data_IF_946863468536
#
_entry.id   IF_946863468536
#
_cell.length_a   1.000
_cell.length_b   1.000
_cell.length_c   1.000
_cell.angle_alpha   90.00
_cell.angle_beta   90.00
_cell.angle_gamma   90.00
#
_symmetry.space_group_name_H-M   'P 1'
#
loop_
_entity.id
_entity.type
_entity.pdbx_description
1 polymer ?
#
# COMPACT_ATOMS: atom_id res chain seq x y z
N UNK A 1 11.68 0.52 12.26
CA UNK A 1 10.81 1.25 12.03
C UNK A 1 9.61 0.63 12.31
N UNK A 2 8.85 1.19 13.38
CA UNK A 2 7.13 0.74 13.41
C UNK A 2 6.10 1.55 12.86
N UNK A 3 5.98 1.31 11.38
CA UNK A 3 4.29 2.33 10.55
C UNK A 3 3.74 2.36 11.57
N UNK A 4 2.75 3.42 11.16
CA UNK A 4 1.63 3.81 11.81
C UNK A 4 0.43 3.39 10.92
N UNK A 5 0.32 2.24 11.15
CA UNK A 5 -0.89 0.80 10.32
C UNK A 5 -2.33 1.36 11.06
N UNK A 6 -2.91 1.50 10.73
CA UNK A 6 -4.52 1.42 11.32
C UNK A 6 -5.60 0.55 10.38
N UNK A 7 -6.14 -0.46 10.99
CA UNK A 7 -6.66 -1.35 10.80
C UNK A 7 -8.53 -1.07 10.30
N UNK A 8 -8.60 -0.98 9.24
CA UNK A 8 -10.05 -0.84 8.86
C UNK A 8 -10.93 -2.33 9.08
N UNK A 9 -10.50 -3.08 8.14
CA UNK A 9 -11.43 -3.99 8.49
C UNK A 9 -11.34 -5.43 8.56
N UNK A 10 -11.38 -6.45 9.64
CA UNK A 10 -11.00 -7.99 9.40
C UNK A 10 -11.91 -8.42 8.69
N UNK A 11 -11.61 -9.18 7.16
CA UNK A 11 -12.26 -9.76 6.31
C UNK A 11 -12.23 -11.29 6.65
N UNK A 12 -12.71 -11.85 6.51
CA UNK A 12 -12.39 -13.55 6.79
C UNK A 12 -10.94 -13.55 7.77
N UNK A 13 -10.15 -14.43 7.02
CA UNK A 13 -8.85 -14.81 7.26
C UNK A 13 -8.10 -13.52 7.24
N UNK A 14 -8.25 -12.48 6.17
CA UNK A 14 -7.04 -11.70 6.19
C UNK A 14 -7.51 -9.86 6.67
N UNK A 15 -7.10 -8.74 6.12
CA UNK A 15 -7.50 -7.60 7.06
C UNK A 15 -7.01 -6.48 5.73
N UNK A 16 -8.08 -5.68 5.75
CA UNK A 16 -7.47 -4.78 5.38
C UNK A 16 -7.60 -3.44 6.42
N UNK A 17 -6.32 -2.78 5.86
CA UNK A 17 -5.69 -1.51 6.70
C UNK A 17 -5.33 -0.19 5.83
N UNK A 18 -5.19 0.86 6.39
CA UNK A 18 -4.64 2.10 5.99
C UNK A 18 -3.20 2.64 6.55
N UNK A 19 -2.25 3.09 5.91
CA UNK A 19 -1.38 4.15 6.35
C UNK A 19 -1.14 5.49 5.76
N UNK A 20 -0.34 6.47 6.08
CA UNK A 20 0.36 7.37 5.35
C UNK A 20 1.22 6.92 4.55
N UNK A 21 1.77 7.60 3.61
CA UNK A 21 3.11 7.68 3.07
C UNK A 21 4.14 6.77 3.80
N UNK A 22 4.60 5.83 3.26
CA UNK A 22 6.35 5.01 4.17
C UNK A 22 6.72 6.51 4.17
N UNK A 23 7.98 6.03 5.56
CA UNK A 23 8.50 7.24 5.54
C UNK A 23 10.07 7.07 4.55
N UNK A 24 10.48 8.03 4.01
CA UNK A 24 11.57 8.04 2.87
C UNK A 24 13.14 8.48 3.29
N UNK A 25 13.99 8.30 2.50
CA UNK A 25 15.32 8.81 2.87
C UNK A 25 16.13 7.93 3.97
N UNK A 26 16.51 8.02 5.02
CA UNK A 26 17.68 7.36 5.46
C UNK A 26 17.02 6.07 6.18
N UNK A 27 16.05 6.56 6.43
CA UNK A 27 14.69 5.10 7.24
C UNK A 27 14.24 4.05 6.21
N UNK A 28 14.25 4.47 4.97
CA UNK A 28 13.54 3.27 3.89
C UNK A 28 13.64 2.11 4.14
N UNK A 29 14.85 1.53 4.16
CA UNK A 29 14.35 -0.13 4.40
C UNK A 29 14.02 -0.43 5.90
N UNK A 30 13.96 0.63 7.04
CA UNK A 30 13.64 0.26 8.47
C UNK A 30 12.32 0.40 8.10
N UNK A 31 11.56 1.03 7.47
CA UNK A 31 9.82 1.20 7.60
C UNK A 31 9.54 0.34 6.01
N UNK A 32 9.54 -0.11 5.34
CA UNK A 32 9.04 -1.40 4.65
C UNK A 32 9.79 -3.01 5.47
N UNK A 33 10.88 -2.84 6.26
CA UNK A 33 11.17 -4.09 7.19
C UNK A 33 10.12 -4.06 8.47
N UNK A 34 9.44 -2.56 8.05
CA UNK A 34 8.83 -2.63 9.67
C UNK A 34 7.33 -2.89 9.36
N UNK A 35 7.05 -2.67 7.92
CA UNK A 35 5.60 -3.38 7.42
C UNK A 35 5.47 -4.41 7.25
N UNK A 36 6.78 -5.18 6.96
CA UNK A 36 6.45 -6.38 6.82
C UNK A 36 6.70 -7.54 8.18
N UNK A 37 7.02 -6.72 8.89
CA UNK A 37 7.12 -7.47 10.41
C UNK A 37 5.85 -7.00 11.00
N UNK A 38 4.60 -6.14 10.54
CA UNK A 38 3.77 -5.86 10.77
C UNK A 38 2.84 -7.26 10.41
N UNK A 39 3.35 -7.33 9.05
CA UNK A 39 2.29 -9.38 8.28
C UNK A 39 2.00 -8.42 7.32
N UNK A 40 2.03 -7.31 6.70
CA UNK A 40 1.37 -6.84 5.37
C UNK A 40 2.10 -7.68 4.11
N UNK A 41 1.27 -8.42 3.68
CA UNK A 41 1.31 -9.42 2.63
C UNK A 41 1.75 -8.61 1.30
N UNK A 42 0.71 -7.01 1.15
CA UNK A 42 -0.16 -6.48 -0.32
C UNK A 42 0.30 -5.24 0.29
N UNK A 43 1.07 -4.33 -0.26
CA UNK A 43 0.89 -2.61 -0.08
C UNK A 43 0.23 -2.09 -1.55
N UNK A 44 -0.69 -1.64 -1.57
CA UNK A 44 -1.23 -0.35 -2.88
C UNK A 44 -0.86 0.89 -2.57
N UNK A 45 0.03 1.23 -3.22
CA UNK A 45 0.42 2.77 -3.68
C UNK A 45 -0.21 3.93 -4.32
N UNK A 46 -1.49 4.73 -3.61
CA UNK A 46 -2.39 5.38 -4.77
C UNK A 46 -1.48 6.69 -5.24
N UNK A 47 -0.20 6.64 -5.03
CA UNK A 47 0.85 8.11 -5.01
C UNK A 47 0.96 7.80 -7.02
N UNK A 48 0.44 9.27 -7.62
CA UNK A 48 1.09 9.66 -8.83
C UNK A 48 2.70 9.29 -9.00
N UNK A 49 2.92 9.09 -9.88
CA UNK A 49 4.70 8.78 -9.90
C UNK A 49 5.33 9.91 -9.99
N UNK A 50 5.09 10.97 -10.05
CA UNK A 50 5.51 12.35 -10.02
C UNK A 50 5.36 12.55 -8.31
N UNK A 51 4.16 12.17 -7.52
CA UNK A 51 4.03 12.41 -6.39
C UNK A 51 5.27 11.61 -5.54
N UNK A 52 5.00 10.33 -6.16
CA UNK A 52 5.97 9.28 -5.73
C UNK A 52 7.90 9.98 -5.63
N UNK A 53 7.56 10.36 -6.97
CA UNK A 53 9.23 10.76 -7.12
C UNK A 53 9.64 11.96 -6.28
N UNK A 54 8.73 12.88 -5.81
CA UNK A 54 8.84 14.19 -4.83
C UNK A 54 9.28 13.61 -3.29
N UNK A 55 8.77 12.57 -3.17
CA UNK A 55 8.71 11.95 -1.34
C UNK A 55 9.49 10.88 -1.56
N UNK A 56 10.31 10.59 -2.49
CA UNK A 56 11.56 9.35 -2.30
C UNK A 56 10.95 7.79 -2.21
N UNK A 57 9.57 8.12 -2.80
CA UNK A 57 8.99 6.86 -3.25
C UNK A 57 9.07 6.22 -4.21
N UNK A 58 9.86 6.52 -5.33
CA UNK A 58 9.67 6.03 -6.61
C UNK A 58 10.45 4.67 -6.91
N UNK A 59 11.13 4.11 -5.97
CA UNK A 59 11.40 2.60 -5.69
C UNK A 59 10.76 1.55 -4.97
N UNK A 60 9.54 2.22 -4.27
CA UNK A 60 8.33 1.43 -3.65
C UNK A 60 8.63 -0.32 -3.58
N UNK A 61 8.44 -0.68 -5.31
CA UNK A 61 8.08 -1.65 -5.35
C UNK A 61 9.23 -2.28 -4.93
N UNK A 62 10.80 -1.90 -5.19
CA UNK A 62 11.82 -2.81 -4.91
C UNK A 62 12.03 -3.14 -3.13
N UNK A 63 11.48 -2.09 -2.47
CA UNK A 63 11.89 -2.12 -1.09
C UNK A 63 10.41 -3.13 -0.93
N UNK A 64 9.33 -3.32 -1.21
CA UNK A 64 8.27 -4.42 -1.08
C UNK A 64 8.67 -5.33 -1.38
N UNK A 65 9.35 -5.51 -2.62
CA UNK A 65 10.18 -7.02 -3.24
C UNK A 65 10.61 -7.74 -2.06
N UNK A 66 12.26 -6.47 -1.39
CA UNK A 66 13.05 -7.16 -0.66
C UNK A 66 12.47 -7.51 0.22
N UNK A 67 11.60 -7.39 0.96
CA UNK A 67 10.62 -7.88 2.30
C UNK A 67 9.52 -8.90 2.04
N UNK A 68 9.70 -9.44 0.60
CA UNK A 68 8.68 -10.58 0.74
C UNK A 68 7.08 -9.81 0.84
N UNK A 69 6.69 -8.46 0.19
CA UNK A 69 5.60 -7.97 -0.20
C UNK A 69 5.30 -7.66 -1.45
N UNK A 70 4.26 -8.04 -1.88
CA UNK A 70 3.37 -7.43 -3.28
C UNK A 70 3.08 -6.37 -3.12
N UNK A 71 3.73 -5.20 -4.14
CA UNK A 71 3.50 -3.96 -4.75
C UNK A 71 2.22 -3.86 -5.42
N UNK A 72 1.61 -3.20 -5.22
CA UNK A 72 0.92 -2.73 -6.39
C UNK A 72 0.86 -0.92 -6.72
N UNK A 73 1.07 -0.42 -7.88
CA UNK A 73 0.53 1.08 -7.95
C UNK A 73 -0.54 1.25 -8.83
N UNK A 74 -1.81 2.08 -8.32
CA UNK A 74 -2.89 2.47 -8.56
C UNK A 74 -2.91 3.93 -8.64
N UNK A 75 -2.04 4.80 -9.08
CA UNK A 75 -2.06 6.07 -9.01
C UNK A 75 -3.89 6.93 -9.28
N UNK A 76 -4.41 7.73 -8.26
CA UNK A 76 -5.28 8.55 -8.07
C UNK A 76 -4.92 9.87 -7.89
N UNK A 77 -5.16 10.94 -9.17
CA UNK A 77 -5.03 11.74 -8.67
C UNK A 77 -4.90 12.96 -7.31
N UNK A 78 -4.16 13.66 -6.47
CA UNK A 78 -4.53 13.98 -5.57
C UNK A 78 -6.90 15.10 -5.55
N UNK A 79 -6.88 14.61 -4.69
CA UNK A 79 -8.20 15.33 -4.88
C UNK A 79 -9.50 14.67 -5.85
N UNK A 80 -8.90 13.86 -6.27
CA UNK A 80 -9.26 12.93 -7.78
C UNK A 80 -10.08 11.85 -7.17
N UNK A 81 -10.55 11.01 -8.16
CA UNK A 81 -11.36 9.83 -8.18
C UNK A 81 -10.86 9.04 -9.24
N UNK A 82 -10.83 7.63 -8.83
CA UNK A 82 -9.80 6.64 -10.22
C UNK A 82 -10.52 6.89 -11.62
N UNK A 83 -9.97 7.25 -12.70
CA UNK A 83 -10.45 7.57 -14.07
C UNK A 83 -10.60 6.56 -14.74
N UNK A 84 -11.00 5.03 -13.86
CA UNK A 84 -11.43 4.34 -15.12
C UNK A 84 -12.10 3.20 -13.51
N UNK A 85 -13.49 3.52 -14.04
CA UNK A 85 -14.31 2.35 -13.07
C UNK A 85 -14.21 0.65 -13.13
N UNK A 86 -13.91 0.25 -14.60
CA UNK A 86 -13.64 -0.76 -15.08
C UNK A 86 -12.29 -0.98 -14.59
N UNK A 87 -11.49 -0.60 -14.60
CA UNK A 87 -9.96 -1.12 -14.02
C UNK A 87 -9.91 -0.96 -11.82
N UNK A 88 -10.83 0.13 -11.94
CA UNK A 88 -10.66 0.16 -9.98
C UNK A 88 -11.49 -1.00 -9.74
N UNK A 89 -13.07 -1.55 -10.31
CA UNK A 89 -13.51 -2.81 -9.94
C UNK A 89 -12.60 -3.82 -9.98
N UNK A 90 -12.09 -3.82 -10.99
CA UNK A 90 -10.98 -5.29 -11.17
C UNK A 90 -10.24 -5.37 -10.26
N UNK A 91 -9.71 -4.05 -9.65
CA UNK A 91 -8.33 -4.26 -8.16
C UNK A 91 -9.41 -4.53 -7.07
N UNK A 92 -10.42 -3.52 -7.12
CA UNK A 92 -11.41 -4.30 -5.73
C UNK A 92 -11.37 -5.74 -5.85
N UNK A 93 -11.66 -6.53 -7.18
CA UNK A 93 -12.31 -7.72 -6.62
C UNK A 93 -10.89 -8.76 -6.46
N UNK A 94 -9.76 -8.33 -7.08
CA UNK A 94 -8.69 -8.77 -6.96
C UNK A 94 -8.31 -8.56 -5.24
N UNK A 95 -8.01 -7.60 -5.01
CA UNK A 95 -7.94 -7.42 -3.13
C UNK A 95 -9.34 -7.95 -2.41
N UNK A 96 -10.28 -8.33 -2.87
CA UNK A 96 -10.98 -8.84 -2.20
C UNK A 96 -10.96 -10.30 -1.89
N UNK A 97 -10.60 -10.51 -2.97
CA UNK A 97 -10.00 -12.25 -3.16
C UNK A 97 -9.05 -12.15 -2.19
N UNK A 98 -7.72 -11.77 -2.36
CA UNK A 98 -6.69 -11.82 -1.63
C UNK A 98 -6.72 -12.02 -0.26
N UNK A 99 -7.48 -10.81 0.03
CA UNK A 99 -7.64 -10.23 2.08
C UNK A 99 -8.68 -11.68 1.92
N UNK A 100 -9.62 -11.94 1.70
CA UNK A 100 -10.82 -13.56 1.81
C UNK A 100 -10.05 -14.72 1.67
N UNK A 101 -8.46 -14.47 1.00
CA UNK A 101 -7.44 -16.25 1.32
C UNK A 101 -6.60 -15.80 2.60
N UNK A 102 -6.58 -14.72 3.38
CA UNK A 102 -5.93 -14.32 4.40
C UNK A 102 -5.12 -13.73 4.14
N UNK A 103 -4.64 -12.73 2.93
CA UNK A 103 -3.61 -11.47 2.93
C UNK A 103 -4.23 -10.44 3.86
N UNK A 104 -3.07 -9.76 4.60
CA UNK A 104 -3.11 -8.67 4.83
C UNK A 104 -3.12 -7.59 3.85
N UNK A 105 -3.32 -6.62 4.04
CA UNK A 105 -3.13 -5.54 2.76
C UNK A 105 -3.63 -4.09 3.62
N UNK A 106 -2.33 -3.61 3.08
CA UNK A 106 -2.61 -1.95 3.68
C UNK A 106 -2.68 -1.50 2.19
N UNK A 107 -3.08 0.01 2.32
CA UNK A 107 -3.34 0.80 1.14
C UNK A 107 -2.65 2.43 1.43
N UNK A 108 -2.24 2.84 0.56
CA UNK A 108 -1.42 4.27 1.32
C UNK A 108 -1.90 5.30 0.24
N UNK A 109 -2.00 6.49 0.53
CA UNK A 109 -1.73 7.88 0.06
C UNK A 109 -0.61 8.83 0.38
N UNK A 110 -0.80 10.24 0.06
CA UNK A 110 0.12 11.03 0.72
C UNK A 110 -0.14 10.79 2.05
N UNK A 111 -1.47 11.09 2.58
CA UNK A 111 -1.63 11.44 3.99
C UNK A 111 -2.60 9.89 5.31
N UNK A 112 -2.59 9.28 4.10
CA UNK A 112 -3.30 7.96 4.97
C UNK A 112 -4.83 8.02 5.50
N UNK A 113 -5.68 9.40 4.68
CA UNK A 113 -7.15 9.52 5.26
C UNK A 113 -7.84 9.24 4.42
#
# INVERSE_FOLDING_TARGET
>A
MKPDIYPVKKIKNGSLSVMAKPVSGEWIEDEFAGIASYGINILVSLLEKEESKELGLENEQKHCHKNDINFISYPIKDRGVPNSVTHFVKLIHYLFNEISAGKNIVIHCRAGR
#
